data_IF_745159677811
#
_entry.id   IF_745159677811
#
_cell.length_a   1.000
_cell.length_b   1.000
_cell.length_c   1.000
_cell.angle_alpha   90.00
_cell.angle_beta   90.00
_cell.angle_gamma   90.00
#
_symmetry.space_group_name_H-M   'P 1'
#
loop_
_entity.id
_entity.type
_entity.pdbx_description
1 polymer ?
#
# COMPACT_ATOMS: atom_id res chain seq x y z
N UNK A 1 -1.85 21.67 7.01
CA UNK A 1 -1.62 21.41 5.62
C UNK A 1 -2.39 20.01 5.39
N UNK A 2 -3.76 19.68 4.30
CA UNK A 2 -4.69 18.49 4.71
C UNK A 2 -3.88 18.11 3.20
N UNK A 3 -3.70 16.75 3.83
CA UNK A 3 -3.85 15.80 3.20
C UNK A 3 -4.60 15.61 2.27
N UNK A 4 -4.01 15.71 1.26
CA UNK A 4 -5.88 15.38 0.22
C UNK A 4 -6.03 13.69 0.42
N UNK A 5 -7.70 13.48 0.24
CA UNK A 5 -7.42 12.27 0.54
C UNK A 5 -6.67 10.88 -0.79
N UNK A 6 -5.74 10.66 0.12
CA UNK A 6 -5.04 9.91 -0.88
C UNK A 6 -6.21 8.87 -1.95
N UNK A 7 -5.96 8.95 -3.04
CA UNK A 7 -7.20 7.83 -3.68
C UNK A 7 -6.26 6.41 -4.09
N UNK A 8 -7.05 5.60 -2.46
CA UNK A 8 -6.89 4.38 -2.80
C UNK A 8 -7.41 3.51 -3.49
N UNK A 9 -8.60 3.97 -4.12
CA UNK A 9 -9.18 3.33 -5.32
C UNK A 9 -8.21 2.77 -6.31
N UNK A 10 -8.29 3.72 -6.94
CA UNK A 10 -7.43 3.55 -8.18
C UNK A 10 -5.51 3.49 -8.59
N UNK A 11 -5.29 2.50 -7.27
CA UNK A 11 -3.91 2.68 -6.55
C UNK A 11 -4.04 0.80 -7.32
N UNK A 12 -4.91 -0.34 -7.73
CA UNK A 12 -4.75 -1.02 -7.83
C UNK A 12 -3.54 -1.44 -9.28
N UNK A 13 -2.53 -2.47 -8.98
CA UNK A 13 -1.02 -2.54 -9.60
C UNK A 13 0.17 -1.33 -9.86
N UNK A 14 -0.31 -0.18 -8.75
CA UNK A 14 0.83 0.22 -8.49
C UNK A 14 1.98 -0.66 -7.38
N UNK A 15 3.04 -0.06 -7.71
CA UNK A 15 4.21 -0.83 -7.04
C UNK A 15 4.40 -0.12 -5.28
N UNK A 16 4.70 -0.67 -4.50
CA UNK A 16 4.51 -0.06 -3.33
C UNK A 16 6.50 -0.45 -2.61
N UNK A 17 6.42 1.00 -2.33
CA UNK A 17 8.12 1.16 -2.05
C UNK A 17 7.91 1.46 -0.51
N UNK A 18 9.46 0.93 0.34
CA UNK A 18 9.21 1.56 1.61
C UNK A 18 9.91 2.58 1.80
N UNK A 19 10.24 2.84 2.90
CA UNK A 19 10.85 4.24 3.41
C UNK A 19 11.84 4.26 3.17
N UNK A 20 13.04 3.31 2.77
CA UNK A 20 13.84 3.04 2.31
C UNK A 20 14.07 2.89 0.44
N UNK A 21 13.22 3.23 -0.22
CA UNK A 21 13.01 2.64 -1.70
C UNK A 21 13.07 1.53 -1.98
N UNK A 22 13.10 0.66 -1.20
CA UNK A 22 12.73 -0.93 -1.38
C UNK A 22 11.53 -1.50 -1.79
N UNK A 23 11.58 -1.82 -2.72
CA UNK A 23 9.93 -2.81 -3.01
C UNK A 23 9.45 -3.61 -1.92
N UNK A 24 8.35 -3.56 -1.83
CA UNK A 24 7.23 -4.10 -1.03
C UNK A 24 6.54 -5.27 -1.52
N UNK A 25 6.01 -4.94 -3.05
CA UNK A 25 4.83 -5.54 -3.41
C UNK A 25 4.27 -4.89 -4.55
N UNK A 26 3.16 -5.24 -5.35
CA UNK A 26 2.59 -4.61 -5.94
C UNK A 26 0.87 -4.22 -5.46
N UNK A 27 0.23 -3.37 -5.66
CA UNK A 27 -0.95 -3.51 -5.18
C UNK A 27 -1.63 -4.52 -5.70
N UNK A 28 -2.56 -5.51 -5.19
CA UNK A 28 -4.00 -6.62 -5.68
C UNK A 28 -4.98 -5.42 -5.35
N UNK A 29 -5.76 -4.66 -4.38
CA UNK A 29 -7.22 -4.10 -4.21
C UNK A 29 -7.00 -3.29 -2.74
N UNK A 30 -7.68 -2.65 -2.60
CA UNK A 30 -8.03 -1.92 -1.37
C UNK A 30 -8.81 -2.66 -1.29
N UNK A 31 -8.26 -2.50 0.77
CA UNK A 31 -9.02 -2.48 1.19
C UNK A 31 -10.03 -2.50 2.49
N UNK A 32 -10.73 -2.36 2.94
CA UNK A 32 -12.36 -1.67 3.72
C UNK A 32 -12.58 -2.33 4.91
N UNK A 33 -11.47 -1.63 6.09
CA UNK A 33 -12.01 -2.84 7.57
C UNK A 33 -12.91 -1.94 8.51
N UNK A 34 -12.94 -0.79 8.38
CA UNK A 34 -13.02 0.26 9.15
C UNK A 34 -14.30 0.67 9.21
N UNK A 35 -14.33 1.22 7.38
CA UNK A 35 -15.66 2.41 7.46
C UNK A 35 -16.49 1.42 5.76
N UNK A 36 -17.33 0.89 5.83
CA UNK A 36 -17.97 0.86 4.65
C UNK A 36 -17.78 1.75 3.61
N UNK A 37 -16.75 1.97 2.15
CA UNK A 37 -16.93 3.01 1.47
C UNK A 37 -14.97 3.73 1.43
N UNK A 38 -14.88 3.83 2.44
CA UNK A 38 -13.28 4.12 3.02
C UNK A 38 -12.40 3.07 2.66
N UNK A 39 -11.44 2.77 1.98
CA UNK A 39 -10.27 2.38 1.92
C UNK A 39 -9.49 2.72 2.78
N UNK A 40 -9.14 1.56 3.89
CA UNK A 40 -8.40 1.82 5.44
C UNK A 40 -6.83 0.94 4.86
N UNK A 41 -6.46 0.21 3.90
CA UNK A 41 -5.68 -0.29 4.04
C UNK A 41 -5.48 -0.94 2.20
N UNK A 42 -4.45 -1.34 1.68
CA UNK A 42 -3.79 -2.17 0.32
C UNK A 42 -3.69 -3.76 1.39
N UNK A 43 -4.38 -4.05 -0.03
CA UNK A 43 -3.55 -5.52 0.12
C UNK A 43 -2.50 -6.09 -1.08
N UNK A 44 -1.64 -6.01 -0.80
CA UNK A 44 0.18 -6.11 -1.84
C UNK A 44 0.07 -7.45 -1.47
N UNK A 45 0.62 -7.85 -3.26
CA UNK A 45 1.23 -8.88 -2.72
C UNK A 45 2.73 -9.00 -3.35
N UNK A 46 3.28 -9.94 -2.55
CA UNK A 46 4.82 -9.96 -2.40
C UNK A 46 5.31 -10.10 -3.74
N UNK A 47 6.65 -9.71 -4.32
CA UNK A 47 7.27 -10.07 -5.37
C UNK A 47 7.31 -11.45 -6.12
N UNK A 48 7.59 -11.07 -7.31
CA UNK A 48 7.19 -12.71 -8.34
C UNK A 48 7.42 -14.00 -7.47
N UNK A 49 8.07 -14.53 -6.83
CA UNK A 49 8.09 -15.58 -5.64
C UNK A 49 7.57 -15.50 -4.21
N UNK A 50 6.96 -14.86 -4.22
CA UNK A 50 5.78 -14.85 -2.84
C UNK A 50 4.92 -15.49 -2.82
N UNK A 51 4.02 -16.09 -2.35
CA UNK A 51 2.94 -16.43 -2.19
C UNK A 51 2.15 -15.47 -1.26
N UNK A 52 3.11 -15.12 -0.60
CA UNK A 52 2.46 -13.77 0.88
C UNK A 52 1.88 -12.55 0.45
N UNK A 53 0.96 -12.31 1.01
CA UNK A 53 0.37 -11.34 0.90
C UNK A 53 0.63 -10.44 2.19
N UNK A 54 0.56 -8.95 2.03
CA UNK A 54 0.89 -8.21 2.73
C UNK A 54 -0.57 -7.74 3.27
N UNK A 55 -0.77 -6.78 4.39
CA UNK A 55 -2.08 -5.66 4.15
C UNK A 55 -1.29 -4.55 4.64
N UNK A 56 -1.05 -2.93 4.32
CA UNK A 56 -0.38 -1.97 4.54
C UNK A 56 -1.56 -1.14 4.56
N UNK A 57 -1.50 -0.88 5.75
CA UNK A 57 -2.94 -0.08 6.23
C UNK A 57 -2.69 1.51 5.80
N UNK A 58 -3.07 2.51 5.58
CA UNK A 58 -3.61 4.07 5.21
C UNK A 58 -2.53 4.29 6.22
N UNK A 59 -2.49 4.44 7.18
CA UNK A 59 -1.80 5.39 8.54
C UNK A 59 -0.34 5.26 7.86
N UNK A 60 0.13 4.13 7.14
CA UNK A 60 1.41 4.06 6.53
C UNK A 60 1.66 4.80 5.39
N UNK A 61 1.04 5.03 4.77
CA UNK A 61 1.17 5.57 3.30
C UNK A 61 1.91 7.02 3.70
N UNK A 62 2.99 7.02 3.16
CA UNK A 62 3.64 8.69 2.95
C UNK A 62 2.85 9.51 1.63
N UNK A 63 2.96 8.97 0.61
CA UNK A 63 2.67 9.35 -0.58
C UNK A 63 2.11 8.22 -1.50
N UNK A 64 1.60 9.11 -2.59
CA UNK A 64 1.20 8.06 -3.90
C UNK A 64 1.18 8.58 -5.26
N UNK A 65 2.50 8.19 -5.67
CA UNK A 65 2.70 8.86 -7.23
C UNK A 65 2.05 8.46 -8.26
N UNK A 66 1.12 9.05 -9.10
CA UNK A 66 0.24 8.48 -9.68
C UNK A 66 1.08 8.47 -11.37
N UNK A 67 2.06 9.20 -11.59
CA UNK A 67 2.99 9.50 -12.65
C UNK A 67 4.01 8.13 -12.67
N UNK A 68 4.54 7.40 -11.56
CA UNK A 68 5.19 6.68 -11.82
C UNK A 68 4.69 5.14 -11.02
N UNK A 69 3.31 5.25 -10.96
CA UNK A 69 2.25 4.23 -10.52
C UNK A 69 2.76 4.01 -9.02
N UNK A 70 3.64 4.76 -7.91
CA UNK A 70 4.11 3.82 -6.66
C UNK A 70 3.54 4.69 -5.57
N UNK A 71 3.04 3.80 -4.46
CA UNK A 71 2.88 4.20 -3.01
C UNK A 71 3.74 4.16 -2.38
N UNK A 72 4.58 5.35 -2.00
CA UNK A 72 5.46 5.30 -0.93
C UNK A 72 5.22 5.13 0.73
N UNK A 73 5.63 4.41 1.28
CA UNK A 73 5.45 4.08 2.64
C UNK A 73 6.20 4.99 3.20
N UNK A 74 5.57 5.50 4.47
CA UNK A 74 6.61 5.91 5.84
C UNK A 74 7.71 5.08 6.45
N UNK A 75 6.73 3.70 6.86
CA UNK A 75 7.59 2.90 7.39
C UNK A 75 8.45 1.95 6.84
N UNK A 76 9.22 0.91 7.44
CA UNK A 76 10.34 0.27 6.50
C UNK A 76 9.02 -0.50 6.49
N UNK A 77 9.56 -2.10 5.16
CA UNK A 77 8.72 -3.13 4.53
C UNK A 77 8.51 -4.25 6.00
N UNK A 78 9.35 -4.19 7.20
CA UNK A 78 9.64 -5.61 8.08
C UNK A 78 8.40 -5.20 9.09
N UNK A 79 8.03 -3.80 8.89
CA UNK A 79 6.66 -3.28 10.04
C UNK A 79 5.57 -3.61 9.30
N UNK A 80 5.27 -4.27 7.82
CA UNK A 80 4.05 -4.16 7.63
C UNK A 80 3.37 -6.13 7.58
N UNK A 81 2.48 -6.55 8.29
CA UNK A 81 2.13 -7.31 8.72
C UNK A 81 2.01 -8.11 7.75
N UNK A 82 2.57 -9.22 7.61
CA UNK A 82 2.08 -10.33 6.41
C UNK A 82 0.82 -11.35 6.52
N UNK A 83 -0.24 -10.97 5.65
CA UNK A 83 -1.24 -11.30 5.76
C UNK A 83 -1.60 -12.56 5.40
N UNK A 84 -1.50 -13.83 6.02
CA UNK A 84 -1.49 -14.89 5.42
C UNK A 84 -0.59 -15.51 4.65
#
# INVERSE_FOLDING_TARGET
MSALPLNLVDTAGFLVADNRGRVVGKVECPMYGTVPDVPDALSVRGGFFSRHRRLVPADTIADVDPTSQVVGLRVARETIRRFL
#
